data_IF_295944580378
#
_entry.id   IF_295944580378
#
_cell.length_a   1.000
_cell.length_b   1.000
_cell.length_c   1.000
_cell.angle_alpha   90.00
_cell.angle_beta   90.00
_cell.angle_gamma   90.00
#
_symmetry.space_group_name_H-M   'P 1'
#
loop_
_entity.id
_entity.type
_entity.pdbx_description
1 polymer ?
#
# COMPACT_ATOMS: atom_id res chain seq x y z
N UNK A 1 -14.50 9.08 -0.43
CA UNK A 1 -13.32 8.61 -0.33
C UNK A 1 -12.59 9.82 0.06
N UNK A 2 -12.45 10.76 -0.56
CA UNK A 2 -11.40 12.18 -0.31
C UNK A 2 -11.62 12.67 1.35
N UNK A 3 -12.91 12.53 1.44
CA UNK A 3 -12.68 12.96 2.89
C UNK A 3 -12.35 12.41 4.08
N UNK A 4 -12.02 11.22 3.60
CA UNK A 4 -10.89 10.21 4.73
C UNK A 4 -9.64 10.22 4.51
N UNK A 5 -9.10 10.94 3.37
CA UNK A 5 -7.84 11.40 3.04
C UNK A 5 -7.40 12.59 3.58
N UNK A 6 -8.59 13.74 4.02
CA UNK A 6 -8.10 15.22 4.48
C UNK A 6 -8.13 14.78 5.40
N UNK A 7 -8.36 13.87 6.44
CA UNK A 7 -8.44 13.87 8.10
C UNK A 7 -7.25 13.21 8.25
N UNK A 8 -6.38 12.07 6.81
CA UNK A 8 -5.34 11.48 7.62
C UNK A 8 -4.09 12.72 7.80
N UNK A 9 -3.33 12.27 9.07
CA UNK A 9 -2.37 13.15 9.45
C UNK A 9 -1.41 12.89 8.02
N UNK A 10 -0.23 14.24 7.74
CA UNK A 10 0.34 14.19 6.74
C UNK A 10 1.76 12.70 7.03
N UNK A 11 1.88 12.95 8.63
CA UNK A 11 3.36 11.94 8.82
C UNK A 11 2.56 10.15 8.84
N UNK A 12 1.77 9.90 8.92
CA UNK A 12 0.82 8.63 8.94
C UNK A 12 0.92 8.25 7.90
N UNK A 13 0.71 9.28 6.60
CA UNK A 13 0.78 9.00 5.43
C UNK A 13 1.97 8.86 4.86
N UNK A 14 2.82 9.36 4.92
CA UNK A 14 4.21 9.26 4.76
C UNK A 14 4.67 7.95 5.66
N UNK A 15 4.48 7.45 6.64
CA UNK A 15 4.57 6.08 7.32
C UNK A 15 4.03 5.17 6.19
N UNK A 16 2.60 5.35 5.97
CA UNK A 16 1.90 4.43 4.82
C UNK A 16 2.50 4.08 3.43
N UNK A 17 3.10 5.25 3.04
CA UNK A 17 3.69 5.04 1.72
C UNK A 17 5.26 4.01 2.69
N UNK A 18 6.33 3.95 3.30
CA UNK A 18 7.18 3.71 3.46
C UNK A 18 6.73 2.10 3.63
N UNK A 19 5.79 2.17 4.59
CA UNK A 19 5.38 0.90 5.26
C UNK A 19 5.57 0.52 6.59
N UNK A 20 6.65 1.53 7.30
CA UNK A 20 7.21 1.58 8.25
C UNK A 20 7.71 2.69 9.17
N UNK A 21 7.66 3.07 10.31
CA UNK A 21 8.21 4.51 10.77
C UNK A 21 9.76 4.36 10.47
N UNK A 22 10.81 5.38 10.27
CA UNK A 22 12.22 5.57 10.53
C UNK A 22 12.29 4.86 12.00
N UNK A 23 13.87 4.07 11.25
CA UNK A 23 14.64 3.57 12.49
C UNK A 23 15.36 4.53 13.15
N UNK A 24 15.74 4.60 14.50
CA UNK A 24 16.75 5.46 15.04
C UNK A 24 17.95 5.54 14.39
N UNK A 25 18.44 6.60 14.02
CA UNK A 25 19.14 7.39 13.16
C UNK A 25 19.11 6.66 11.55
N UNK A 26 17.72 6.31 10.93
CA UNK A 26 17.88 6.41 9.72
C UNK A 26 16.96 7.10 8.89
N UNK A 27 16.31 8.77 9.93
CA UNK A 27 15.26 8.90 9.21
C UNK A 27 15.74 9.85 7.88
N UNK A 28 17.03 10.03 7.54
CA UNK A 28 17.38 10.47 6.26
C UNK A 28 17.33 9.62 5.37
N UNK A 29 17.78 8.33 5.33
CA UNK A 29 17.48 7.68 4.58
C UNK A 29 16.45 7.15 3.90
N UNK A 30 15.20 7.27 5.41
CA UNK A 30 14.32 6.61 4.71
C UNK A 30 13.09 7.71 4.56
N UNK A 31 13.52 9.44 4.85
CA UNK A 31 12.97 10.23 4.10
C UNK A 31 13.27 10.53 2.10
N UNK A 32 14.18 10.27 2.34
CA UNK A 32 14.98 9.98 0.61
C UNK A 32 14.07 8.98 0.01
N UNK A 33 13.68 7.78 1.15
CA UNK A 33 13.37 6.72 0.37
C UNK A 33 11.43 6.99 -0.34
N UNK A 34 10.88 7.89 0.94
CA UNK A 34 9.73 8.71 0.83
C UNK A 34 9.55 9.70 -0.05
N UNK A 35 10.39 10.28 -0.82
CA UNK A 35 10.42 11.85 -1.17
C UNK A 35 10.53 11.00 -2.61
N UNK A 36 11.34 10.06 -2.86
CA UNK A 36 11.58 8.99 -4.40
C UNK A 36 10.24 8.56 -4.78
N UNK A 37 9.58 8.19 -3.69
CA UNK A 37 8.17 7.09 -4.18
C UNK A 37 6.91 8.19 -4.51
N UNK A 38 7.05 9.41 -3.81
CA UNK A 38 6.03 10.48 -4.11
C UNK A 38 6.39 11.80 -5.03
N UNK A 39 7.74 11.27 -5.64
CA UNK A 39 7.78 12.15 -6.54
C UNK A 39 8.51 13.74 -6.34
N UNK A 40 9.04 13.86 -5.14
CA UNK A 40 9.84 15.19 -4.68
C UNK A 40 11.26 15.32 -3.95
N UNK A 41 11.39 16.20 -3.75
CA UNK A 41 12.56 16.59 -2.88
C UNK A 41 12.55 15.99 -1.48
N UNK A 42 14.15 15.73 -1.39
CA UNK A 42 14.08 15.18 0.38
C UNK A 42 14.03 16.75 1.08
N UNK A 43 14.19 17.56 0.89
CA UNK A 43 14.06 18.59 1.53
C UNK A 43 12.85 19.34 1.50
N UNK A 44 11.50 18.31 0.65
CA UNK A 44 10.11 18.85 0.69
C UNK A 44 9.75 17.76 1.84
N UNK A 45 9.83 16.31 1.67
CA UNK A 45 9.60 15.29 2.64
C UNK A 45 9.81 16.16 3.91
N UNK A 46 11.00 16.40 3.91
CA UNK A 46 11.87 16.37 5.46
C UNK A 46 11.05 18.24 6.17
N UNK A 47 10.17 18.75 5.49
CA UNK A 47 9.12 19.66 6.12
C UNK A 47 8.13 18.88 5.93
N UNK A 48 7.56 18.23 5.24
CA UNK A 48 6.38 17.71 5.73
C UNK A 48 6.13 16.75 6.77
N UNK A 49 7.20 16.11 7.08
CA UNK A 49 7.61 15.14 8.05
C UNK A 49 7.76 16.01 9.64
N UNK A 50 8.55 17.40 9.38
CA UNK A 50 8.41 18.04 10.78
C UNK A 50 7.43 18.91 10.98
N UNK A 51 6.38 19.13 9.90
CA UNK A 51 5.25 19.62 9.92
C UNK A 51 5.52 21.60 9.80
N UNK A 52 7.01 22.05 9.11
CA UNK A 52 6.96 23.23 8.38
C UNK A 52 6.14 23.38 7.29
N UNK A 53 5.61 22.22 6.49
CA UNK A 53 4.01 22.23 5.60
C UNK A 53 3.20 21.75 6.49
N UNK A 54 2.35 22.76 6.85
CA UNK A 54 1.22 22.54 7.63
C UNK A 54 0.05 22.47 7.28
N UNK A 55 -0.46 23.13 5.90
CA UNK A 55 -1.51 23.03 4.91
C UNK A 55 -1.89 22.18 4.07
N UNK A 56 -2.76 21.47 4.77
CA UNK A 56 -3.34 20.55 4.62
C UNK A 56 -3.76 20.16 2.75
N UNK A 57 -3.90 21.66 2.09
CA UNK A 57 -4.04 21.48 0.67
C UNK A 57 -2.66 21.88 -0.25
N UNK A 58 -1.49 21.84 0.31
CA UNK A 58 -0.61 21.73 -0.27
C UNK A 58 -0.30 20.97 -0.79
N UNK A 59 0.10 20.96 -2.13
CA UNK A 59 0.38 19.90 -3.23
C UNK A 59 1.39 18.78 -3.02
N UNK A 60 2.32 18.92 -2.03
CA UNK A 60 3.14 17.40 -1.54
C UNK A 60 2.41 16.61 -0.67
N UNK A 61 1.39 17.63 -0.12
CA UNK A 61 0.39 16.91 1.06
C UNK A 61 -0.53 15.98 0.64
N UNK A 62 -0.98 16.57 -0.78
CA UNK A 62 -2.03 15.58 -1.34
C UNK A 62 -1.07 14.91 -2.24
N UNK A 63 -0.16 14.62 -2.44
CA UNK A 63 0.87 13.67 -3.13
C UNK A 63 1.09 12.68 -2.25
N UNK A 64 1.38 13.02 -1.21
CA UNK A 64 1.90 11.55 -0.13
C UNK A 64 0.47 10.87 0.44
N UNK A 65 -0.79 11.89 0.78
CA UNK A 65 -1.58 10.85 0.80
C UNK A 65 -2.26 10.41 -0.41
N UNK A 66 -2.33 10.48 -1.52
CA UNK A 66 -3.03 9.53 -2.74
C UNK A 66 -1.87 8.80 -2.64
N UNK A 67 -0.94 8.71 -2.31
CA UNK A 67 0.46 7.40 -2.84
C UNK A 67 0.29 6.76 -1.45
N UNK A 68 0.28 6.82 -0.48
CA UNK A 68 -0.64 6.20 1.02
C UNK A 68 -1.71 5.27 0.57
N UNK A 69 -2.71 6.20 0.11
CA UNK A 69 -3.33 5.28 -0.42
C UNK A 69 -3.72 4.27 -1.11
N UNK A 70 -2.54 4.87 -2.27
CA UNK A 70 -2.23 3.50 -3.28
C UNK A 70 -1.60 2.42 -2.78
N UNK A 71 -0.62 2.67 -1.89
CA UNK A 71 0.26 1.73 -1.16
C UNK A 71 -0.84 1.30 -0.34
N UNK A 72 -1.71 1.34 0.49
CA UNK A 72 -2.50 0.50 1.16
C UNK A 72 -3.73 -0.23 0.24
N UNK A 73 -4.40 0.34 -0.74
CA UNK A 73 -4.87 -0.31 -1.54
C UNK A 73 -3.97 -2.06 -2.58
N UNK A 74 -2.81 -1.49 -2.58
CA UNK A 74 -1.66 -2.20 -2.98
C UNK A 74 -1.63 -3.97 -1.87
N UNK A 75 -1.48 -3.26 -0.42
CA UNK A 75 -1.08 -4.34 0.88
C UNK A 75 -2.72 -4.88 0.55
N UNK A 76 -3.93 -4.21 0.64
CA UNK A 76 -4.83 -5.45 1.26
C UNK A 76 -5.43 -5.98 -0.37
N UNK A 77 -4.81 -5.61 -1.03
CA UNK A 77 -5.01 -6.64 -2.45
C UNK A 77 -3.58 -7.64 -2.57
N UNK A 78 -2.84 -7.30 -1.79
CA UNK A 78 -2.04 -8.77 -1.32
C UNK A 78 -2.62 -9.43 -0.58
N UNK A 79 -3.02 -9.15 0.17
CA UNK A 79 -3.56 -10.04 1.54
C UNK A 79 -4.51 -10.60 0.99
N UNK A 80 -5.65 -10.24 0.47
CA UNK A 80 -7.23 -10.94 -0.28
C UNK A 80 -6.39 -12.22 -1.10
N UNK A 81 -5.49 -11.79 -2.11
CA UNK A 81 -5.09 -12.89 -2.85
C UNK A 81 -4.59 -13.97 -2.04
N UNK A 82 -3.97 -13.59 -0.70
CA UNK A 82 -2.71 -14.56 -0.16
C UNK A 82 -4.10 -15.52 0.42
N UNK A 83 -5.55 -14.97 1.11
CA UNK A 83 -6.52 -15.64 1.57
C UNK A 83 -7.06 -16.36 0.69
N UNK A 84 -7.19 -15.93 -1.13
CA UNK A 84 -7.84 -16.51 -1.71
C UNK A 84 -6.55 -17.66 -1.98
N UNK A 85 -5.67 -18.00 -2.11
CA UNK A 85 -4.38 -19.27 -2.21
C UNK A 85 -4.51 -19.72 -1.45
N UNK A 86 -4.38 -19.27 0.16
CA UNK A 86 -4.71 -20.25 1.25
C UNK A 86 -6.31 -20.84 1.47
N UNK A 87 -7.26 -20.43 0.85
CA UNK A 87 -8.48 -21.10 0.52
C UNK A 87 -8.21 -22.39 -0.55
N UNK A 88 -7.53 -21.84 -1.56
CA UNK A 88 -7.38 -22.95 -2.82
C UNK A 88 -6.83 -23.98 -2.13
N UNK A 89 -5.55 -23.79 -1.46
CA UNK A 89 -4.73 -24.78 -0.56
C UNK A 89 -5.29 -26.03 0.28
N UNK A 90 -6.23 -25.04 0.88
CA UNK A 90 -7.06 -25.85 1.78
C UNK A 90 -8.23 -26.77 1.18
N UNK A 91 -9.06 -26.15 0.17
CA UNK A 91 -9.90 -27.45 -0.42
C UNK A 91 -8.60 -28.60 -1.64
N UNK A 92 -7.76 -27.92 -1.91
CA UNK A 92 -7.00 -29.12 -2.51
C UNK A 92 -6.59 -30.36 -1.57
N UNK A 93 -6.32 -29.48 -0.50
CA UNK A 93 -5.63 -30.35 1.01
C UNK A 93 -7.10 -31.44 1.11
N UNK A 94 -8.31 -31.17 1.10
CA UNK A 94 -9.46 -32.27 1.16
C UNK A 94 -9.81 -32.77 0.25
N UNK A 95 -10.34 -32.24 -0.58
CA UNK A 95 -10.15 -33.56 -1.96
C UNK A 95 -10.24 -32.75 -3.29
N UNK A 96 -8.70 -33.16 -3.94
CA UNK A 96 -8.49 -32.14 -5.25
C UNK A 96 -9.10 -32.49 -6.10
N UNK A 97 -9.59 -33.97 -6.47
CA UNK A 97 -10.47 -34.40 -7.50
C UNK A 97 -12.12 -33.80 -7.58
N UNK A 98 -12.55 -33.34 -6.69
CA UNK A 98 -13.92 -32.80 -6.25
C UNK A 98 -13.99 -31.30 -6.63
N UNK A 99 -12.76 -30.77 -5.90
CA UNK A 99 -12.83 -29.09 -5.76
C UNK A 99 -11.70 -28.49 -7.25
N UNK A 100 -11.45 -29.54 -7.76
CA UNK A 100 -10.36 -28.64 -8.82
C UNK A 100 -11.14 -27.47 -9.48
N UNK A 101 -11.82 -26.95 -10.18
CA UNK A 101 -12.39 -26.14 -10.61
C UNK A 101 -12.61 -24.95 -9.50
N UNK A 102 -12.95 -25.41 -8.09
CA UNK A 102 -13.03 -24.01 -7.21
C UNK A 102 -11.68 -23.35 -6.96
N UNK A 103 -10.92 -24.54 -6.86
CA UNK A 103 -9.66 -24.13 -6.89
C UNK A 103 -8.97 -23.65 -7.45
N UNK A 104 -9.39 -23.47 -8.90
CA UNK A 104 -8.89 -22.78 -10.48
C UNK A 104 -9.09 -21.46 -10.06
N UNK A 105 -10.68 -21.02 -9.69
CA UNK A 105 -11.25 -20.13 -9.50
C UNK A 105 -10.96 -19.08 -8.23
N UNK A 106 -10.18 -19.69 -7.51
CA UNK A 106 -10.03 -18.59 -6.55
C UNK A 106 -8.29 -18.59 -6.64
N UNK A 107 -7.48 -19.47 -7.49
CA UNK A 107 -6.46 -18.50 -8.06
C UNK A 107 -6.31 -17.90 -8.86
N UNK A 108 -6.99 -18.09 -9.69
CA UNK A 108 -7.41 -17.00 -10.67
C UNK A 108 -8.03 -15.77 -10.21
N UNK A 109 -8.85 -15.58 -9.56
CA UNK A 109 -9.24 -14.51 -8.75
C UNK A 109 -8.40 -13.90 -7.93
N UNK A 110 -7.15 -14.45 -7.68
CA UNK A 110 -5.90 -14.06 -6.75
C UNK A 110 -4.62 -13.46 -7.33
N UNK A 111 -4.43 -13.88 -8.57
CA UNK A 111 -4.21 -13.36 -10.40
C UNK A 111 -4.45 -12.06 -10.09
N UNK A 112 -6.20 -12.03 -10.80
CA UNK A 112 -6.22 -10.81 -11.00
C UNK A 112 -5.96 -9.68 -10.04
N UNK A 113 -6.53 -10.25 -8.58
CA UNK A 113 -6.52 -9.14 -8.07
C UNK A 113 -5.11 -8.27 -7.63
N UNK A 114 -3.99 -9.17 -7.92
CA UNK A 114 -2.72 -8.66 -7.44
C UNK A 114 -1.99 -8.33 -8.93
N UNK A 115 -3.34 -7.81 -9.94
CA UNK A 115 -2.47 -7.41 -11.44
C UNK A 115 -1.86 -7.82 -12.17
N UNK A 116 -1.42 -8.96 -11.80
CA UNK A 116 -0.73 -9.92 -12.20
C UNK A 116 -1.16 -10.89 -13.84
N UNK A 117 -3.12 -10.51 -13.92
CA UNK A 117 -4.04 -10.82 -15.02
C UNK A 117 -3.89 -8.91 -15.56
N UNK A 118 -3.11 -8.70 -16.97
CA UNK A 118 -4.01 -7.47 -17.09
C UNK A 118 -4.36 -7.68 -18.85
N UNK A 119 -5.47 -8.55 -19.14
CA UNK A 119 -6.25 -8.12 -20.08
C UNK A 119 -7.02 -6.97 -20.56
#
# INVERSE_FOLDING_TARGET
MLEKLSKMCVRQAMIDVAGSPPGYGEQPRWLTAVAKQIGTSYRTARSLWLGEIDDPDHWAAKAVKREAAIAKAKREAAELAKQFENLAGKLNAKHQDIYSADVAALLDAARVIRGLDRT
#
